data_IF_310802454902
#
_entry.id   IF_310802454902
#
_cell.length_a   1.000
_cell.length_b   1.000
_cell.length_c   1.000
_cell.angle_alpha   90.00
_cell.angle_beta   90.00
_cell.angle_gamma   90.00
#
_symmetry.space_group_name_H-M   'P 1'
#
loop_
_entity.id
_entity.type
_entity.pdbx_description
1 polymer ?
#
# COMPACT_ATOMS: atom_id res chain seq x y z
N UNK A 1 -6.19 3.86 17.69
CA UNK A 1 -5.78 2.56 17.60
C UNK A 1 -6.21 2.44 15.81
N UNK A 2 -5.77 0.95 15.84
CA UNK A 2 -6.13 0.84 13.92
C UNK A 2 -7.26 -0.17 13.96
N UNK A 3 -8.40 0.32 13.49
CA UNK A 3 -9.54 -0.26 13.90
C UNK A 3 -10.55 -0.72 12.68
N UNK A 4 -11.25 -2.01 12.80
CA UNK A 4 -11.94 -2.42 11.52
C UNK A 4 -12.99 -3.38 12.15
N UNK A 5 -14.31 -2.67 11.19
CA UNK A 5 -15.88 -3.22 11.88
C UNK A 5 -16.43 -3.63 10.69
N UNK A 6 -17.45 -4.46 10.69
CA UNK A 6 -18.64 -4.64 9.56
C UNK A 6 -19.42 -3.61 8.86
N UNK A 7 -18.32 -2.96 8.79
CA UNK A 7 -18.66 -1.56 7.85
C UNK A 7 -18.03 -1.84 6.24
N UNK A 8 -18.94 -1.22 5.25
CA UNK A 8 -18.56 -0.69 3.54
C UNK A 8 -17.37 -0.23 3.59
N UNK A 9 -15.99 -0.24 2.82
CA UNK A 9 -15.60 0.99 3.24
C UNK A 9 -16.27 2.23 2.16
N UNK A 10 -15.83 3.18 1.53
CA UNK A 10 -16.34 4.10 1.89
C UNK A 10 -16.16 4.65 0.01
N UNK A 11 -15.56 3.62 -0.58
CA UNK A 11 -15.63 3.58 -2.03
C UNK A 11 -15.73 1.85 -2.43
N UNK A 12 -14.99 0.98 -1.88
CA UNK A 12 -14.89 -0.38 -3.02
C UNK A 12 -16.09 -0.96 -1.75
N UNK A 13 -17.18 -0.74 -2.24
CA UNK A 13 -18.64 -1.38 -2.01
C UNK A 13 -18.77 -2.71 -2.03
N UNK A 14 -17.83 -3.61 -1.74
CA UNK A 14 -18.26 -5.23 -1.87
C UNK A 14 -18.08 -5.78 -0.79
N UNK A 15 -18.88 -7.29 -0.82
CA UNK A 15 -19.26 -7.91 0.47
C UNK A 15 -17.86 -8.55 1.32
N UNK A 16 -17.22 -8.67 0.69
CA UNK A 16 -15.44 -9.27 1.06
C UNK A 16 -14.87 -8.33 1.92
N UNK A 17 -14.84 -6.73 1.76
CA UNK A 17 -13.98 -5.59 2.06
C UNK A 17 -15.01 -5.24 3.09
N UNK A 18 -13.92 -4.33 3.82
CA UNK A 18 -14.31 -3.51 5.27
C UNK A 18 -13.73 -2.70 5.53
N UNK A 19 -14.25 -1.46 5.83
CA UNK A 19 -13.58 0.04 6.42
C UNK A 19 -12.65 -0.79 7.77
N UNK A 20 -11.18 0.41 7.26
CA UNK A 20 -10.27 0.14 8.36
C UNK A 20 -10.44 1.63 8.83
N UNK A 21 -10.46 1.99 9.87
CA UNK A 21 -10.64 3.27 10.56
C UNK A 21 -9.43 4.03 11.86
N UNK A 22 -9.51 4.67 12.30
CA UNK A 22 -8.64 5.31 13.29
C UNK A 22 -9.61 5.40 14.72
N UNK A 23 -9.89 4.90 15.59
CA UNK A 23 -11.01 5.18 16.31
C UNK A 23 -10.19 4.66 17.83
N UNK A 24 -10.73 5.34 19.24
CA UNK A 24 -10.07 5.03 20.43
C UNK A 24 -9.00 6.01 20.57
N UNK A 25 -8.80 6.54 22.22
CA UNK A 25 -8.04 7.56 22.90
C UNK A 25 -7.08 6.56 24.08
N UNK A 26 -5.59 7.09 24.02
CA UNK A 26 -5.16 6.38 25.50
C UNK A 26 -6.41 6.59 26.60
N UNK A 27 -6.53 5.42 27.04
CA UNK A 27 -7.10 5.09 28.29
C UNK A 27 -8.64 4.78 28.17
N UNK A 28 -9.21 5.09 27.01
CA UNK A 28 -10.28 4.25 26.35
C UNK A 28 -10.31 2.76 26.53
N UNK A 29 -11.51 2.20 26.53
CA UNK A 29 -11.39 0.72 26.85
C UNK A 29 -11.60 0.72 25.20
N UNK A 30 -10.31 -0.58 25.14
CA UNK A 30 -9.71 -1.21 23.70
C UNK A 30 -10.78 -2.49 23.39
N UNK A 31 -11.29 -2.36 22.34
CA UNK A 31 -11.72 -3.80 21.87
C UNK A 31 -11.13 -4.42 20.96
N UNK A 32 -11.46 -5.82 20.96
CA UNK A 32 -10.91 -6.84 20.26
C UNK A 32 -10.92 -6.36 18.92
N UNK A 33 -11.49 -5.51 17.91
CA UNK A 33 -11.63 -4.80 17.16
C UNK A 33 -10.02 -3.97 16.52
N UNK A 34 -9.60 -3.87 17.56
CA UNK A 34 -8.50 -3.06 17.28
C UNK A 34 -6.96 -3.95 17.55
N UNK A 35 -7.34 -5.32 17.45
CA UNK A 35 -6.57 -6.64 17.27
C UNK A 35 -6.23 -7.06 16.12
N UNK A 36 -4.49 -6.83 15.79
CA UNK A 36 -3.92 -7.68 14.45
C UNK A 36 -2.65 -8.43 14.47
N UNK A 37 -2.86 -9.11 13.74
CA UNK A 37 -1.83 -10.58 13.89
C UNK A 37 -1.23 -10.00 13.22
N UNK A 38 0.15 -10.33 13.82
CA UNK A 38 1.30 -10.39 12.71
C UNK A 38 1.89 -11.31 11.75
N UNK A 39 1.76 -11.60 10.63
CA UNK A 39 2.22 -12.80 10.06
C UNK A 39 2.71 -12.57 8.74
N UNK A 40 4.36 -13.19 9.40
CA UNK A 40 5.89 -12.66 8.49
C UNK A 40 5.76 -13.79 7.23
N UNK A 41 5.93 -12.68 6.09
CA UNK A 41 5.78 -13.92 5.33
C UNK A 41 6.68 -15.15 4.18
N UNK A 42 8.03 -14.55 4.71
CA UNK A 42 8.96 -15.35 4.58
C UNK A 42 9.20 -15.97 6.13
N UNK A 43 9.96 -17.15 5.56
CA UNK A 43 11.03 -18.29 6.16
C UNK A 43 12.27 -17.62 6.79
N UNK A 44 12.62 -17.23 6.08
CA UNK A 44 14.12 -16.77 6.45
C UNK A 44 14.21 -15.83 7.82
N UNK A 45 12.66 -15.47 8.22
CA UNK A 45 13.21 -13.75 9.20
C UNK A 45 12.01 -14.73 10.29
N UNK A 46 12.05 -15.52 10.57
CA UNK A 46 11.32 -15.86 11.86
C UNK A 46 11.16 -15.37 13.52
N UNK A 47 12.45 -14.65 13.32
CA UNK A 47 13.12 -14.26 14.86
C UNK A 47 12.30 -13.00 15.11
N UNK A 48 12.06 -12.06 14.25
CA UNK A 48 11.83 -10.71 14.34
C UNK A 48 11.86 -10.33 13.13
N UNK A 49 10.85 -8.68 13.28
CA UNK A 49 10.59 -7.72 12.12
C UNK A 49 11.58 -6.68 12.09
N UNK A 50 12.64 -6.84 10.90
CA UNK A 50 13.32 -5.77 10.42
C UNK A 50 12.87 -4.74 9.37
N UNK A 51 13.08 -3.70 9.59
CA UNK A 51 13.11 -2.35 8.36
C UNK A 51 13.07 -2.68 7.23
N UNK A 52 12.54 -2.58 6.14
CA UNK A 52 13.06 -2.99 4.69
C UNK A 52 13.56 -4.20 4.12
N UNK A 53 13.19 -4.94 5.43
CA UNK A 53 13.53 -6.35 4.98
C UNK A 53 12.33 -7.34 5.23
N UNK A 54 11.66 -7.27 6.25
CA UNK A 54 10.71 -8.40 6.75
C UNK A 54 10.00 -7.46 6.15
N UNK A 55 9.04 -8.71 5.03
CA UNK A 55 7.90 -8.29 4.78
C UNK A 55 6.67 -9.36 5.39
N UNK A 56 5.46 -8.15 5.99
CA UNK A 56 4.16 -9.12 6.83
C UNK A 56 3.30 -8.78 6.04
N UNK A 57 2.13 -9.59 6.70
CA UNK A 57 0.51 -9.66 6.42
C UNK A 57 -0.09 -9.04 7.62
N UNK A 58 -1.00 -8.33 7.90
CA UNK A 58 -1.90 -7.78 9.02
C UNK A 58 -3.14 -8.88 9.18
N UNK A 59 -3.50 -9.59 9.52
CA UNK A 59 -4.55 -10.21 9.79
C UNK A 59 -5.65 -9.69 11.07
N UNK A 60 -6.59 -9.16 11.00
CA UNK A 60 -7.35 -8.83 12.57
C UNK A 60 -8.02 -10.20 12.83
N UNK A 61 -7.78 -9.88 14.32
CA UNK A 61 -8.21 -10.94 15.19
C UNK A 61 -9.25 -11.78 14.70
N UNK A 62 -10.73 -10.69 14.93
CA UNK A 62 -11.72 -11.35 15.00
C UNK A 62 -12.16 -12.05 13.68
N UNK A 63 -11.81 -11.10 12.64
CA UNK A 63 -12.93 -11.39 11.43
C UNK A 63 -11.72 -12.21 10.15
N UNK A 64 -10.52 -12.22 10.73
CA UNK A 64 -9.50 -13.02 10.04
C UNK A 64 -8.94 -12.51 8.97
N UNK A 65 -9.74 -11.11 8.39
CA UNK A 65 -9.46 -10.13 7.21
C UNK A 65 -8.01 -9.65 7.28
N UNK A 66 -7.33 -9.59 5.95
CA UNK A 66 -6.14 -8.89 6.20
C UNK A 66 -6.20 -7.50 5.70
N UNK A 67 -5.15 -6.58 6.40
CA UNK A 67 -4.97 -4.93 5.56
C UNK A 67 -4.46 -4.96 4.14
N UNK A 68 -5.34 -4.73 3.52
CA UNK A 68 -5.25 -4.52 2.23
C UNK A 68 -5.40 -2.82 2.01
N UNK A 69 -4.68 -2.42 0.62
CA UNK A 69 -4.36 -1.44 -0.08
C UNK A 69 -4.65 -1.50 -1.61
N UNK A 70 -5.29 -1.21 -1.95
CA UNK A 70 -5.38 -0.94 -3.67
C UNK A 70 -5.13 0.17 -4.51
N UNK A 71 -4.93 0.18 -5.78
CA UNK A 71 -5.03 1.66 -6.36
C UNK A 71 -6.46 2.25 -6.84
N UNK A 72 -7.36 2.39 -5.72
CA UNK A 72 -8.33 3.26 -5.61
C UNK A 72 -8.04 4.65 -4.94
N UNK A 73 -8.54 5.52 -5.50
CA UNK A 73 -8.24 6.80 -4.24
C UNK A 73 -9.48 6.90 -3.42
N UNK A 74 -9.32 7.47 -2.72
CA UNK A 74 -10.46 8.22 -1.24
C UNK A 74 -10.90 9.54 -2.64
N UNK A 75 -12.34 9.79 -1.89
CA UNK A 75 -12.86 11.44 -2.34
C UNK A 75 -12.24 12.38 -2.18
N UNK A 76 -12.69 13.60 -2.36
CA UNK A 76 -11.79 14.60 -2.59
C UNK A 76 -11.32 14.81 -0.81
N UNK A 77 -12.25 14.32 0.23
CA UNK A 77 -11.95 14.85 1.45
C UNK A 77 -10.84 13.83 1.78
N UNK A 78 -10.40 12.73 1.38
CA UNK A 78 -9.21 11.93 1.51
C UNK A 78 -8.09 12.31 0.58
N UNK A 79 -8.04 13.32 0.11
CA UNK A 79 -6.50 14.26 -0.73
C UNK A 79 -5.90 13.40 -1.64
N UNK A 80 -6.62 12.85 -2.68
CA UNK A 80 -5.79 12.42 -3.06
C UNK A 80 -5.20 10.82 -3.00
N UNK A 81 -5.19 10.27 -1.93
CA UNK A 81 -4.93 8.90 -1.03
C UNK A 81 -5.25 7.68 -1.54
N UNK A 82 -5.21 6.93 -1.46
CA UNK A 82 -5.37 5.31 -1.46
C UNK A 82 -6.16 5.11 -0.50
N UNK A 83 -7.16 4.07 -0.05
CA UNK A 83 -8.16 3.67 0.05
C UNK A 83 -7.29 2.42 0.96
N UNK A 84 -7.24 2.41 2.30
CA UNK A 84 -6.71 0.98 2.94
C UNK A 84 -8.28 0.41 3.82
N UNK A 85 -8.57 -1.03 3.68
CA UNK A 85 -9.14 -1.54 4.25
C UNK A 85 -9.14 -2.73 4.70
N UNK A 86 -10.25 -3.91 5.18
CA UNK A 86 -9.78 -5.83 5.80
C UNK A 86 -10.18 -5.99 4.51
N UNK A 87 -9.71 -7.05 3.92
CA UNK A 87 -10.46 -7.58 2.78
C UNK A 87 -10.13 -9.32 3.59
N UNK A 88 -11.52 -9.99 3.16
CA UNK A 88 -11.28 -11.47 3.31
C UNK A 88 -11.03 -12.42 2.42
N UNK A 89 -10.56 -11.72 1.11
CA UNK A 89 -10.18 -12.29 0.36
C UNK A 89 -9.16 -11.53 -0.63
N UNK A 90 -8.38 -11.31 0.39
CA UNK A 90 -7.23 -10.17 0.03
C UNK A 90 -6.04 -10.87 -1.12
N UNK A 91 -5.52 -10.64 -2.14
CA UNK A 91 -5.04 -10.58 -3.01
C UNK A 91 -3.75 -10.23 -1.92
N UNK A 92 -2.86 -11.14 -1.82
CA UNK A 92 -1.20 -11.66 -1.50
C UNK A 92 -0.39 -10.50 -1.41
N UNK A 93 -0.04 -9.56 -2.83
CA UNK A 93 0.55 -8.66 -3.53
C UNK A 93 0.29 -7.46 -2.80
N UNK A 94 -1.45 -7.07 -2.61
CA UNK A 94 -2.03 -6.38 -1.98
C UNK A 94 -1.83 -5.71 -0.55
N UNK A 95 -1.95 -7.24 0.74
CA UNK A 95 -1.95 -7.02 1.81
C UNK A 95 -0.37 -7.13 2.39
N UNK A 96 1.10 -6.90 1.66
CA UNK A 96 1.75 -7.19 2.02
C UNK A 96 2.63 -6.00 2.63
N UNK A 97 2.97 -5.48 3.72
CA UNK A 97 3.47 -4.28 4.59
C UNK A 97 5.03 -4.94 4.77
N UNK A 98 5.45 -3.81 4.79
CA UNK A 98 6.88 -3.96 5.51
C UNK A 98 6.94 -2.64 6.09
N UNK A 99 7.79 -2.24 7.37
CA UNK A 99 8.51 -1.07 7.77
C UNK A 99 9.40 -0.12 7.11
N UNK A 100 9.11 0.83 6.78
CA UNK A 100 10.36 1.77 6.67
C UNK A 100 11.24 2.07 7.57
N UNK A 101 10.63 3.29 8.38
CA UNK A 101 11.32 3.78 9.71
C UNK A 101 10.67 3.03 10.43
N UNK A 102 11.50 3.08 11.85
CA UNK A 102 11.39 2.69 13.31
C UNK A 102 12.38 3.50 14.18
N UNK A 103 11.54 4.32 14.82
CA UNK A 103 12.07 5.20 15.85
C UNK A 103 11.62 4.36 17.35
N UNK A 104 12.73 4.51 18.05
CA UNK A 104 12.50 4.38 19.89
C UNK A 104 13.33 5.87 20.54
N UNK A 105 12.44 5.99 21.64
CA UNK A 105 12.31 7.26 22.35
C UNK A 105 14.02 7.35 22.90
N UNK A 106 14.31 5.80 23.81
CA UNK A 106 15.52 5.24 24.38
C UNK A 106 16.65 6.10 23.49
N UNK A 107 17.86 6.63 24.41
CA UNK A 107 18.82 7.06 23.59
C UNK A 107 19.83 6.29 23.07
N UNK A 108 20.06 5.19 24.32
CA UNK A 108 20.73 4.29 24.42
C UNK A 108 21.10 3.15 23.67
N UNK A 109 19.14 2.11 23.08
CA UNK A 109 18.76 1.70 21.98
C UNK A 109 19.18 2.57 20.63
N UNK A 110 18.88 3.34 20.61
CA UNK A 110 19.34 4.32 19.32
C UNK A 110 20.91 4.65 18.65
N UNK A 111 21.35 4.94 19.69
CA UNK A 111 22.95 4.56 19.44
C UNK A 111 23.57 2.99 19.08
N UNK A 112 22.97 2.01 19.73
CA UNK A 112 23.50 0.89 19.72
C UNK A 112 23.08 -0.18 18.29
N UNK A 113 21.57 0.50 17.69
CA UNK A 113 20.90 -0.38 16.53
C UNK A 113 21.71 -0.15 15.73
N UNK A 114 21.53 -1.48 14.64
CA UNK A 114 22.27 -1.25 13.45
C UNK A 114 21.25 -0.86 12.43
N UNK A 115 21.73 -0.11 11.61
CA UNK A 115 20.76 0.85 11.02
C UNK A 115 20.85 -0.16 9.37
N UNK A 116 19.69 0.02 8.81
CA UNK A 116 19.34 -0.76 7.67
C UNK A 116 18.89 0.41 6.23
N UNK A 117 19.88 0.22 5.02
CA UNK A 117 19.40 1.03 4.04
C UNK A 117 19.15 0.54 2.96
N UNK A 118 18.27 0.87 2.07
CA UNK A 118 17.39 0.61 0.57
C UNK A 118 18.70 -0.42 0.01
N UNK A 119 18.83 -1.50 -0.56
CA UNK A 119 20.08 -1.84 -1.72
C UNK A 119 19.67 -1.27 -3.13
N UNK A 120 20.92 -0.81 -3.22
CA UNK A 120 20.77 0.11 -4.48
C UNK A 120 21.03 -1.07 -5.88
N UNK A 121 19.82 -0.79 -6.29
CA UNK A 121 19.76 -1.32 -7.81
C UNK A 121 21.02 -1.82 -8.48
N UNK A 122 21.57 -2.33 -9.46
CA UNK A 122 23.09 -2.07 -10.51
C UNK A 122 22.11 -1.67 -11.82
N UNK A 123 22.78 -1.31 -12.01
CA UNK A 123 22.96 -0.19 -13.51
C UNK A 123 21.78 -0.82 -14.26
N UNK A 124 21.52 -2.36 -14.81
CA UNK A 124 20.76 -2.82 -15.43
C UNK A 124 19.04 -3.07 -14.60
N UNK A 125 19.56 -3.50 -13.66
CA UNK A 125 18.10 -3.83 -13.07
C UNK A 125 17.35 -2.02 -12.70
N UNK A 126 18.30 -1.23 -12.52
CA UNK A 126 17.52 0.20 -12.71
C UNK A 126 17.11 0.44 -14.09
N UNK A 127 17.61 0.50 -15.39
CA UNK A 127 17.50 0.57 -16.68
C UNK A 127 16.21 -0.37 -16.97
N UNK A 128 16.06 -1.55 -16.41
CA UNK A 128 14.86 -2.41 -17.03
C UNK A 128 13.67 -2.05 -15.99
N UNK A 129 14.18 -1.28 -14.90
CA UNK A 129 12.63 -0.44 -13.96
C UNK A 129 12.03 0.33 -14.20
N UNK A 130 12.80 1.34 -15.32
CA UNK A 130 12.83 2.78 -15.45
C UNK A 130 11.73 2.47 -16.77
N UNK A 131 12.13 1.04 -17.50
CA UNK A 131 11.58 0.95 -19.12
C UNK A 131 9.91 0.30 -18.69
N UNK A 132 10.22 -0.37 -17.46
CA UNK A 132 8.86 -0.87 -17.47
C UNK A 132 7.61 0.47 -16.55
N UNK A 133 8.37 1.01 -16.23
CA UNK A 133 7.70 2.40 -15.77
C UNK A 133 7.27 3.14 -16.56
N UNK A 134 8.15 3.69 -17.56
CA UNK A 134 7.98 4.44 -18.56
C UNK A 134 6.83 3.58 -19.84
N UNK A 135 6.40 2.06 -19.88
CA UNK A 135 5.90 1.56 -20.41
C UNK A 135 4.35 1.52 -19.91
N UNK A 136 4.13 1.59 -18.59
CA UNK A 136 3.02 1.90 -17.80
C UNK A 136 2.18 3.25 -17.64
N UNK A 137 3.37 4.23 -17.25
CA UNK A 137 3.16 5.47 -17.50
C UNK A 137 2.56 5.72 -19.36
N UNK A 138 2.79 5.27 -20.21
CA UNK A 138 2.83 5.92 -21.58
C UNK A 138 1.40 4.80 -22.15
N UNK A 139 0.88 3.22 -21.28
CA UNK A 139 -0.08 2.91 -21.79
C UNK A 139 -1.40 3.74 -20.39
N UNK A 140 -1.08 4.41 -19.72
CA UNK A 140 -1.97 5.18 -18.80
C UNK A 140 -1.92 7.09 -19.64
N UNK A 141 -1.77 6.86 -20.22
CA UNK A 141 -1.93 8.27 -21.01
C UNK A 141 -3.13 8.15 -22.20
N UNK A 142 -4.23 7.94 -21.54
CA UNK A 142 -5.38 8.03 -22.09
C UNK A 142 -6.49 9.47 -22.44
N UNK A 143 -5.38 10.61 -21.70
CA UNK A 143 -6.57 11.91 -21.70
C UNK A 143 -6.39 12.22 -23.41
N UNK A 144 -7.75 13.15 -23.56
CA UNK A 144 -7.74 13.47 -24.90
C UNK A 144 -7.42 15.23 -24.71
N UNK A 145 -6.90 15.52 -26.09
CA UNK A 145 -6.51 17.00 -26.21
C UNK A 145 -7.36 17.65 -26.94
N UNK A 146 -7.66 18.98 -26.99
CA UNK A 146 -8.41 19.26 -28.16
C UNK A 146 -7.42 19.48 -29.40
N UNK A 147 -5.89 19.28 -29.21
CA UNK A 147 -4.99 19.38 -30.59
C UNK A 147 -4.55 17.67 -31.02
N UNK A 148 -5.35 16.78 -30.06
CA UNK A 148 -5.42 15.52 -30.69
C UNK A 148 -5.37 14.72 -32.01
N UNK A 149 -4.72 14.80 -32.83
CA UNK A 149 -4.98 13.64 -34.26
C UNK A 149 -4.58 12.25 -34.51
N UNK A 150 -5.20 11.87 -35.30
CA UNK A 150 -5.43 10.38 -35.44
C UNK A 150 -4.89 9.98 -36.49
N UNK A 151 -4.15 9.01 -36.42
CA UNK A 151 -2.88 8.37 -37.18
C UNK A 151 -2.87 8.33 -38.68
N UNK A 152 -4.70 8.24 -39.18
CA UNK A 152 -4.82 8.42 -40.49
C UNK A 152 -4.71 9.76 -41.00
N UNK A 153 -5.11 10.79 -40.08
CA UNK A 153 -4.68 12.27 -40.72
C UNK A 153 -3.62 12.79 -41.29
N UNK A 154 -2.50 12.21 -40.19
CA UNK A 154 -0.94 12.82 -40.15
C UNK A 154 -0.44 12.48 -41.90
N UNK A 155 -0.41 11.61 -42.76
CA UNK A 155 -0.14 11.68 -44.05
C UNK A 155 -0.94 12.42 -45.23
N UNK A 156 -2.10 12.76 -44.85
CA UNK A 156 -2.99 13.77 -44.98
C UNK A 156 -2.63 15.21 -44.83
N UNK A 157 -2.28 15.86 -43.62
CA UNK A 157 -1.80 17.09 -42.92
C UNK A 157 -3.06 17.39 -42.95
N UNK A 158 -4.51 16.99 -42.27
CA UNK A 158 -5.55 17.51 -42.47
C UNK A 158 -5.97 18.02 -40.91
N UNK A 159 -5.41 17.92 -40.19
CA UNK A 159 -5.15 18.96 -38.75
C UNK A 159 -3.87 18.88 -38.28
N UNK A 160 -3.35 20.05 -37.70
CA UNK A 160 -2.49 20.79 -37.16
C UNK A 160 -2.60 21.36 -35.57
#
# INVERSE_FOLDING_TARGET
MLHSHDIRPPVSEVDFQNEVSAYGAPGFQDDANDDWILEIDEAASREAVKTLRTKFRLRHALTGCYLFSHKVKLPEWGFEQQEVTCNKIAVRANSLWFVETAMYPDRDSRRCTPKVNYRLPGFLAKFLKLQQVMWTTNAGLTDRHLFDSRPDAWPRLRRG
#
